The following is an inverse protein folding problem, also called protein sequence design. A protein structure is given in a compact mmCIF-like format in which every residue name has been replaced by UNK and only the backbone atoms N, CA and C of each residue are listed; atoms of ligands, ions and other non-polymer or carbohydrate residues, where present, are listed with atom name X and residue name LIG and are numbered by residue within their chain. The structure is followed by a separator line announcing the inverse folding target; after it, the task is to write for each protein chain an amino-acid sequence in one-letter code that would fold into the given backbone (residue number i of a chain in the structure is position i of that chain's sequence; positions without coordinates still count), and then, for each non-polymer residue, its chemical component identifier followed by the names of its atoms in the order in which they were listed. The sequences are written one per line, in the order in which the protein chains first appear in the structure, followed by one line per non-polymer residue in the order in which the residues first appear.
data_IF_369796254342
#
_entry.id   IF_369796254342
#
_cell.length_a   1.000
_cell.length_b   1.000
_cell.length_c   1.000
_cell.angle_alpha   90.00
_cell.angle_beta   90.00
_cell.angle_gamma   90.00
#
_symmetry.space_group_name_H-M   'P 1'
#
loop_
_entity.id
_entity.type
_entity.pdbx_description
1 polymer ?
#
# COMPACT_ATOMS: atom_id res chain seq x y z
N UNK A 1 -2.94 53.06 -9.43
CA UNK A 1 -1.58 52.56 -9.71
C UNK A 1 -1.25 52.24 -8.41
N UNK A 2 -1.78 50.93 -7.60
CA UNK A 2 -1.34 50.73 -5.98
C UNK A 2 -1.14 49.07 -6.41
N UNK A 3 -0.22 48.31 -5.63
CA UNK A 3 0.73 47.48 -5.89
C UNK A 3 -0.39 45.96 -6.23
N UNK A 4 -0.31 45.18 -6.35
CA UNK A 4 -0.26 43.54 -6.45
C UNK A 4 0.35 42.98 -5.29
N UNK A 5 -0.50 42.25 -4.62
CA UNK A 5 0.32 41.40 -3.65
C UNK A 5 -0.55 39.81 -3.82
N UNK A 6 0.41 39.32 -4.40
CA UNK A 6 0.00 38.09 -4.54
C UNK A 6 0.86 37.32 -3.18
N UNK A 7 -0.65 36.53 -2.20
CA UNK A 7 -0.09 35.86 -1.08
C UNK A 7 -0.09 34.23 -1.20
N UNK A 8 0.83 33.75 -2.05
CA UNK A 8 0.82 32.54 -1.93
C UNK A 8 0.88 32.10 -0.72
N UNK A 9 -0.53 31.25 -0.49
CA UNK A 9 -0.79 30.14 0.34
C UNK A 9 -0.19 29.00 -0.10
N UNK A 10 1.30 29.37 0.78
CA UNK A 10 2.21 28.03 1.10
C UNK A 10 1.94 27.18 1.98
N UNK A 11 1.58 25.30 1.40
CA UNK A 11 1.63 24.54 2.28
C UNK A 11 0.72 24.89 3.93
N UNK A 12 -0.28 24.29 3.65
CA UNK A 12 -1.12 24.13 4.63
C UNK A 12 -0.61 23.16 5.59
N UNK A 13 0.71 23.08 6.20
CA UNK A 13 0.91 22.32 7.22
C UNK A 13 -0.34 21.99 8.29
N UNK A 14 -1.00 20.97 7.87
CA UNK A 14 -2.14 20.83 8.89
C UNK A 14 -1.74 20.17 10.24
N UNK A 15 -1.04 20.95 11.02
CA UNK A 15 -0.59 20.64 12.76
C UNK A 15 -1.56 20.21 13.23
N UNK A 16 -2.60 19.00 13.38
CA UNK A 16 -3.75 18.52 13.93
C UNK A 16 -2.81 18.98 15.80
N UNK A 17 -3.89 20.16 16.37
CA UNK A 17 -3.19 20.62 18.14
C UNK A 17 -4.64 19.71 18.17
N UNK A 18 -4.08 18.40 18.83
CA UNK A 18 -4.44 18.28 20.28
C UNK A 18 -3.42 17.66 21.34
N UNK A 19 -3.43 18.48 22.52
CA UNK A 19 -3.37 17.97 23.82
C UNK A 19 -2.59 16.96 24.11
N UNK A 20 -1.73 17.58 25.00
CA UNK A 20 -0.63 16.40 25.56
C UNK A 20 -1.57 15.88 26.61
N UNK A 21 -2.07 14.39 26.21
CA UNK A 21 -2.20 13.46 27.79
C UNK A 21 -3.36 12.49 26.97
N UNK A 22 -3.42 12.04 25.97
CA UNK A 22 -4.19 10.81 25.35
C UNK A 22 -3.25 9.87 24.73
N UNK A 23 -3.59 8.30 25.06
CA UNK A 23 -2.46 7.27 24.24
C UNK A 23 -2.89 7.71 22.36
N UNK A 24 -1.78 7.67 22.31
CA UNK A 24 -1.95 7.62 20.48
C UNK A 24 -3.28 6.54 20.00
N UNK A 25 -4.18 7.54 19.31
CA UNK A 25 -5.48 7.12 18.75
C UNK A 25 -5.23 7.17 17.45
N UNK A 26 -6.32 6.06 17.02
CA UNK A 26 -6.76 5.71 15.22
C UNK A 26 -6.56 7.17 14.96
N UNK A 27 -5.76 7.33 14.15
CA UNK A 27 -5.38 8.70 13.16
C UNK A 27 -6.53 8.59 11.45
N UNK A 28 -6.93 9.24 11.59
CA UNK A 28 -7.13 10.08 10.29
C UNK A 28 -6.73 11.15 9.73
N UNK A 29 -5.89 10.18 8.28
CA UNK A 29 -4.95 11.08 7.89
C UNK A 29 -5.25 11.30 6.15
N UNK A 30 -5.29 12.35 5.77
CA UNK A 30 -5.54 12.73 4.17
C UNK A 30 -4.52 13.32 3.78
N UNK A 31 -4.44 13.12 2.39
CA UNK A 31 -3.56 13.97 1.84
C UNK A 31 -4.13 15.27 0.38
N UNK A 32 -3.80 15.54 -0.25
CA UNK A 32 -4.64 16.55 -1.21
C UNK A 32 -3.80 15.89 -2.82
N UNK A 33 -4.25 17.41 -3.88
CA UNK A 33 -3.94 16.84 -5.37
C UNK A 33 -2.54 16.71 -5.32
N UNK A 34 -1.44 16.92 -4.43
CA UNK A 34 -0.27 16.73 -4.68
C UNK A 34 0.89 15.84 -4.12
N UNK A 35 2.27 15.65 -4.57
CA UNK A 35 2.73 14.31 -3.87
C UNK A 35 3.28 14.72 -2.45
N UNK A 36 2.33 14.00 -1.63
CA UNK A 36 2.77 14.01 -0.41
C UNK A 36 3.37 12.78 0.66
N UNK A 37 3.84 13.26 1.37
CA UNK A 37 4.26 12.06 2.58
C UNK A 37 2.97 11.74 3.83
N UNK A 38 2.56 10.53 3.92
CA UNK A 38 1.45 10.13 4.84
C UNK A 38 2.14 9.41 5.78
N UNK A 39 1.73 9.98 7.29
CA UNK A 39 2.22 8.67 8.44
C UNK A 39 1.23 8.27 9.31
N UNK A 40 0.74 7.38 9.50
CA UNK A 40 0.09 6.49 10.51
C UNK A 40 0.46 6.62 12.04
N UNK A 41 -0.04 5.94 12.64
CA UNK A 41 0.83 5.77 14.26
C UNK A 41 0.83 4.40 14.46
N UNK A 42 1.19 3.92 15.97
CA UNK A 42 0.95 2.91 16.21
C UNK A 42 -0.41 1.75 16.71
N UNK A 43 -1.31 2.65 15.61
CA UNK A 43 -2.83 1.63 16.24
C UNK A 43 -3.47 1.84 14.81
N UNK A 44 -4.57 1.47 14.39
CA UNK A 44 -5.51 1.05 13.71
C UNK A 44 -6.08 2.59 12.66
N UNK A 45 -5.19 2.38 12.04
CA UNK A 45 -5.20 4.25 11.64
C UNK A 45 -6.05 4.52 9.59
N UNK A 46 -6.44 5.25 9.27
CA UNK A 46 -6.88 5.49 8.09
C UNK A 46 -6.22 6.22 7.48
N UNK A 47 -5.72 6.41 6.15
CA UNK A 47 -4.78 6.80 5.51
C UNK A 47 -5.48 7.01 3.95
N UNK A 48 -5.73 8.69 3.44
CA UNK A 48 -6.08 8.66 1.90
C UNK A 48 -5.40 9.52 1.17
N UNK A 49 -4.69 9.01 0.18
CA UNK A 49 -3.29 10.16 -0.57
C UNK A 49 -4.54 10.83 -1.77
N UNK A 50 -5.03 10.74 -2.23
CA UNK A 50 -5.50 11.47 -3.44
C UNK A 50 -4.76 11.38 -4.38
N UNK A 51 -4.92 12.45 -5.09
CA UNK A 51 -3.95 12.84 -6.53
C UNK A 51 -2.47 12.75 -6.13
N UNK A 52 -1.75 12.78 -6.88
CA UNK A 52 -0.17 13.12 -6.63
C UNK A 52 0.36 11.61 -6.56
N UNK A 53 2.07 11.65 -6.50
CA UNK A 53 2.81 10.30 -6.34
C UNK A 53 3.30 10.25 -4.80
N UNK A 54 2.30 9.93 -4.28
CA UNK A 54 2.07 9.89 -2.78
C UNK A 54 3.21 8.83 -2.01
N UNK A 55 3.23 9.02 -0.34
CA UNK A 55 4.34 7.73 0.29
C UNK A 55 3.07 7.58 1.45
N UNK A 56 2.88 6.48 1.38
CA UNK A 56 2.09 6.39 2.56
C UNK A 56 2.79 5.68 3.51
N UNK A 57 2.55 5.02 4.86
CA UNK A 57 3.10 4.51 5.80
C UNK A 57 2.25 4.40 7.08
N UNK A 58 1.63 3.17 7.19
CA UNK A 58 0.68 2.76 8.52
C UNK A 58 1.66 2.92 9.57
N UNK A 59 2.36 1.74 9.35
CA UNK A 59 3.29 1.74 10.42
C UNK A 59 2.94 0.49 11.53
N UNK A 60 2.95 0.72 12.91
CA UNK A 60 2.27 -0.53 13.43
C UNK A 60 0.41 -0.21 13.57
N UNK A 61 -0.11 -1.64 13.59
CA UNK A 61 -1.72 -1.57 13.77
C UNK A 61 -2.33 -1.81 12.73
N UNK A 62 -3.54 -2.19 12.92
CA UNK A 62 -4.48 -2.91 11.06
C UNK A 62 -4.70 -1.71 10.73
N UNK A 63 -4.36 -0.97 9.90
CA UNK A 63 -4.46 0.01 9.10
C UNK A 63 -5.05 -0.09 7.87
N UNK A 64 -6.03 1.26 7.27
CA UNK A 64 -6.37 1.15 6.05
C UNK A 64 -6.04 2.43 5.12
N UNK A 65 -5.18 2.09 4.09
CA UNK A 65 -4.56 3.00 3.34
C UNK A 65 -5.14 2.29 2.11
N UNK A 66 -5.20 3.91 1.22
CA UNK A 66 -5.73 4.17 -0.06
C UNK A 66 -4.60 5.29 -0.73
N UNK A 67 -4.01 4.43 -1.83
CA UNK A 67 -3.38 5.22 -2.56
C UNK A 67 -3.80 6.61 -3.38
N UNK A 68 -4.86 6.42 -4.56
CA UNK A 68 -5.35 7.05 -5.00
C UNK A 68 -5.08 7.52 -6.76
N UNK A 69 -5.02 8.77 -7.61
CA UNK A 69 -4.86 8.47 -8.72
C UNK A 69 -2.71 8.72 -8.47
N UNK A 70 -2.47 8.36 -9.39
CA UNK A 70 -1.33 8.66 -9.90
C UNK A 70 -0.38 7.07 -9.08
N UNK A 71 1.15 7.72 -9.60
CA UNK A 71 2.24 6.71 -8.94
C UNK A 71 2.22 6.37 -7.50
N UNK A 72 1.38 5.46 -6.51
CA UNK A 72 2.23 5.85 -5.44
C UNK A 72 3.15 4.70 -4.63
N UNK A 73 3.63 4.92 -3.26
CA UNK A 73 3.96 4.17 -2.43
C UNK A 73 3.23 3.84 -0.54
N UNK A 74 2.98 2.67 -1.33
CA UNK A 74 2.32 2.24 -0.15
C UNK A 74 2.82 1.49 0.74
N UNK A 75 3.53 1.27 2.13
CA UNK A 75 3.76 0.84 2.96
C UNK A 75 2.89 0.45 3.87
N UNK A 76 2.17 -1.03 4.58
CA UNK A 76 0.95 -0.86 5.86
C UNK A 76 2.41 -1.10 6.88
N UNK A 77 2.91 -2.15 7.00
CA UNK A 77 3.48 -2.07 8.13
C UNK A 77 3.55 -3.60 9.09
N UNK A 78 3.52 -3.42 10.21
CA UNK A 78 3.42 -4.92 11.04
C UNK A 78 1.95 -4.46 11.25
N UNK A 79 0.92 -5.74 11.44
CA UNK A 79 -0.24 -5.15 11.19
C UNK A 79 -1.09 -5.82 10.25
N UNK A 80 -2.88 -6.15 10.37
CA UNK A 80 -3.86 -6.40 9.66
C UNK A 80 -4.26 -5.49 8.97
N UNK A 81 -3.03 -5.70 7.30
CA UNK A 81 -3.68 -4.16 6.67
C UNK A 81 -4.47 -4.21 5.38
N UNK A 82 -5.04 -3.01 5.01
CA UNK A 82 -5.95 -2.87 3.96
C UNK A 82 -5.52 -1.90 2.95
N UNK A 83 -4.71 -2.46 2.02
CA UNK A 83 -3.81 -1.68 1.17
C UNK A 83 -4.77 -1.75 0.01
N UNK A 84 -4.80 -0.49 -0.76
CA UNK A 84 -5.53 0.00 -2.23
C UNK A 84 -4.07 1.05 -2.61
N UNK A 85 -3.97 0.26 -4.22
CA UNK A 85 -2.99 1.19 -4.83
C UNK A 85 -4.29 2.42 -5.22
N UNK A 86 -4.82 1.67 -6.05
CA UNK A 86 -6.13 2.50 -7.16
C UNK A 86 -5.87 2.48 -8.26
N UNK A 87 -5.61 4.24 -8.94
CA UNK A 87 -4.96 3.96 -10.20
C UNK A 87 -3.81 4.80 -10.58
N UNK A 88 -2.45 4.01 -11.16
CA UNK A 88 -1.56 4.21 -11.12
C UNK A 88 -0.67 3.01 -11.17
N UNK A 89 0.56 3.23 -11.54
CA UNK A 89 1.77 1.65 -11.56
C UNK A 89 2.39 1.92 -9.91
N UNK A 90 1.28 1.52 -9.17
CA UNK A 90 2.06 1.33 -7.80
C UNK A 90 3.27 0.74 -7.10
N UNK A 91 3.76 0.55 -5.66
CA UNK A 91 4.57 0.30 -5.04
C UNK A 91 3.79 -0.02 -3.59
N UNK A 92 3.28 -1.33 -3.59
CA UNK A 92 2.77 -1.56 -2.27
C UNK A 92 3.54 -2.76 -1.54
N UNK A 93 3.78 -2.54 -0.30
CA UNK A 93 4.40 -3.52 0.65
C UNK A 93 3.26 -3.82 1.77
N UNK A 94 3.15 -4.72 2.32
CA UNK A 94 2.30 -5.57 3.14
C UNK A 94 2.66 -5.39 4.32
N UNK A 95 4.28 -5.71 4.32
CA UNK A 95 5.04 -5.66 5.74
C UNK A 95 5.69 -6.85 6.05
N UNK A 96 6.40 -6.93 7.12
CA UNK A 96 7.04 -8.30 7.72
C UNK A 96 6.94 -8.81 9.15
N UNK A 97 5.49 -9.39 9.00
CA UNK A 97 4.84 -9.82 10.25
C UNK A 97 4.36 -11.25 9.88
N UNK A 98 3.29 -11.65 10.97
CA UNK A 98 2.58 -13.18 10.54
C UNK A 98 1.18 -13.22 10.71
N UNK A 99 0.79 -11.51 10.27
CA UNK A 99 -0.68 -11.20 10.53
C UNK A 99 -0.83 -10.92 9.13
N UNK A 100 -2.14 -11.26 8.12
CA UNK A 100 -2.77 -11.06 7.13
C UNK A 100 -2.82 -10.52 6.40
N UNK A 101 -2.54 -9.97 5.60
CA UNK A 101 -3.02 -8.12 4.79
C UNK A 101 -3.62 -8.28 3.78
N UNK A 102 -4.37 -7.38 3.24
CA UNK A 102 -5.42 -7.37 2.22
C UNK A 102 -5.46 -6.49 1.01
N UNK A 103 -4.59 -6.88 0.01
CA UNK A 103 -4.19 -5.89 -0.94
C UNK A 103 -4.66 -5.75 -2.23
N UNK A 104 -4.93 -4.49 -2.65
CA UNK A 104 -5.24 -4.31 -4.03
C UNK A 104 -4.31 -3.41 -4.82
N UNK A 105 -3.83 -3.86 -5.82
CA UNK A 105 -3.12 -3.06 -6.95
C UNK A 105 -4.01 -1.79 -7.07
N UNK A 106 -5.09 -2.67 -8.31
CA UNK A 106 -5.86 -1.77 -8.66
C UNK A 106 -5.77 -1.50 -10.21
N UNK A 107 -5.64 -0.40 -10.94
CA UNK A 107 -5.60 -0.05 -12.40
C UNK A 107 -4.03 0.58 -12.71
N UNK A 108 -3.14 -0.31 -13.51
CA UNK A 108 -2.10 -0.32 -13.48
C UNK A 108 -1.04 -1.10 -13.90
N UNK A 109 0.10 -0.70 -13.75
CA UNK A 109 1.08 -1.59 -13.69
C UNK A 109 1.31 -1.61 -12.63
N UNK A 110 0.92 -2.59 -11.04
CA UNK A 110 1.71 -2.55 -10.20
C UNK A 110 2.66 -3.52 -9.68
N UNK A 111 3.60 -3.15 -8.63
CA UNK A 111 4.55 -3.84 -8.09
C UNK A 111 4.17 -4.40 -6.42
N UNK A 112 3.84 -5.49 -6.05
CA UNK A 112 2.86 -5.66 -4.77
C UNK A 112 4.03 -6.67 -4.22
N UNK A 113 4.63 -6.43 -3.13
CA UNK A 113 5.80 -7.41 -1.89
C UNK A 113 4.97 -7.68 -0.97
N UNK A 114 4.95 -8.84 -0.76
CA UNK A 114 4.43 -9.60 0.33
C UNK A 114 5.40 -10.56 0.78
N UNK A 115 4.71 -10.88 2.48
CA UNK A 115 5.86 -12.25 3.31
C UNK A 115 4.42 -12.45 4.07
N UNK A 116 4.72 -13.86 4.01
CA UNK A 116 3.66 -14.51 5.21
C UNK A 116 2.39 -15.00 4.05
N UNK A 117 1.22 -14.64 5.11
CA UNK A 117 -0.31 -15.19 4.63
C UNK A 117 -1.20 -14.31 4.19
N UNK A 118 -1.07 -13.71 2.99
CA UNK A 118 -1.74 -12.09 2.35
C UNK A 118 -2.73 -12.59 1.62
N UNK A 119 -3.93 -12.22 0.92
CA UNK A 119 -4.28 -11.91 0.20
C UNK A 119 -4.47 -10.70 -0.84
N UNK A 120 -3.68 -11.05 -2.22
CA UNK A 120 -3.28 -9.87 -2.96
C UNK A 120 -4.53 -9.85 -4.37
N UNK A 121 -4.96 -8.93 -4.76
CA UNK A 121 -5.38 -8.23 -6.15
C UNK A 121 -4.91 -7.97 -7.03
N UNK A 122 -4.28 -8.39 -8.33
CA UNK A 122 -3.54 -7.29 -8.80
C UNK A 122 -4.59 -6.18 -9.62
N UNK A 123 -5.43 -6.79 -9.87
CA UNK A 123 -6.69 -6.47 -10.44
C UNK A 123 -6.80 -5.97 -12.25
N UNK A 124 -6.31 -4.87 -12.84
CA UNK A 124 -5.82 -4.37 -14.12
C UNK A 124 -4.59 -3.90 -14.13
N UNK A 125 -3.88 -4.56 -15.64
CA UNK A 125 -3.06 -3.97 -15.56
C UNK A 125 -1.50 -5.11 -15.51
N UNK A 126 -0.89 -5.38 -16.39
CA UNK A 126 0.51 -5.87 -16.29
C UNK A 126 1.35 -6.17 -15.09
N UNK A 127 0.51 -6.89 -13.58
CA UNK A 127 1.07 -7.04 -12.45
C UNK A 127 2.47 -7.40 -12.06
N UNK A 128 2.91 -7.02 -11.09
CA UNK A 128 4.11 -7.75 -10.55
C UNK A 128 4.32 -7.98 -9.05
N UNK A 129 3.84 -9.64 -8.81
CA UNK A 129 4.08 -10.05 -6.97
C UNK A 129 5.12 -10.23 -7.14
N UNK A 130 5.68 -10.01 -5.70
CA UNK A 130 6.86 -10.63 -5.19
C UNK A 130 6.77 -11.35 -3.64
N UNK A 131 6.46 -12.44 -3.66
CA UNK A 131 6.20 -12.95 -2.32
C UNK A 131 7.38 -14.23 -1.72
N UNK A 132 7.76 -13.50 -0.99
CA UNK A 132 8.76 -14.28 0.14
C UNK A 132 8.44 -14.71 1.11
N UNK A 133 8.71 -16.09 1.16
CA UNK A 133 8.41 -16.86 2.71
C UNK A 133 6.89 -16.84 1.92
N UNK A 134 5.89 -17.16 1.22
CA UNK A 134 4.75 -16.95 0.99
C UNK A 134 4.24 -18.56 2.13
N UNK A 135 3.25 -18.14 2.79
CA UNK A 135 2.85 -19.45 4.02
C UNK A 135 1.48 -20.02 3.14
N UNK A 136 1.43 -20.86 3.56
CA UNK A 136 -0.01 -21.94 3.51
C UNK A 136 -1.69 -21.21 3.26
N UNK A 137 -1.38 -20.28 3.49
CA UNK A 137 -3.13 -19.41 3.50
C UNK A 137 -2.33 -18.21 2.29
N UNK A 138 -1.44 -17.90 1.96
CA UNK A 138 -1.23 -16.80 0.76
C UNK A 138 -2.06 -17.26 -0.68
N UNK A 139 -2.79 -16.09 -1.11
CA UNK A 139 -3.60 -16.33 -2.21
C UNK A 139 -3.49 -14.90 -3.04
N UNK A 140 -2.71 -15.22 -4.03
CA UNK A 140 -2.50 -14.43 -4.92
C UNK A 140 -3.69 -14.34 -6.45
N UNK A 141 -4.49 -13.41 -6.46
CA UNK A 141 -5.36 -13.33 -7.98
C UNK A 141 -4.98 -12.00 -8.69
N UNK A 142 -3.94 -12.37 -9.49
CA UNK A 142 -3.67 -11.22 -10.37
C UNK A 142 -4.44 -10.37 -11.28
N UNK A 143 -5.25 -10.92 -11.86
CA UNK A 143 -6.37 -10.53 -12.88
C UNK A 143 -6.18 -10.20 -14.51
N UNK A 144 -6.58 -8.88 -14.46
CA UNK A 144 -6.16 -9.12 -16.30
C UNK A 144 -5.28 -7.97 -16.68
N UNK A 145 -4.22 -8.63 -17.64
CA UNK A 145 -3.13 -8.52 -18.20
C UNK A 145 -2.34 -9.66 -18.20
N UNK A 146 -1.07 -9.34 -18.55
CA UNK A 146 0.16 -10.26 -18.56
C UNK A 146 0.71 -9.74 -17.08
N UNK A 147 0.66 -10.95 -16.37
CA UNK A 147 0.96 -10.64 -14.63
C UNK A 147 2.58 -11.79 -14.49
N UNK A 148 3.19 -10.94 -13.71
CA UNK A 148 4.41 -12.00 -12.96
C UNK A 148 3.93 -11.57 -11.43
N UNK A 149 4.38 -13.32 -10.98
CA UNK A 149 4.44 -14.25 -9.89
C UNK A 149 5.63 -14.35 -9.66
N UNK A 150 6.33 -13.81 -8.82
CA UNK A 150 7.79 -14.61 -8.20
C UNK A 150 7.87 -14.94 -6.43
N UNK A 151 7.82 -16.17 -6.74
CA UNK A 151 7.66 -16.75 -5.37
C UNK A 151 8.95 -16.57 -4.73
N UNK A 152 10.10 -16.58 -3.74
CA UNK A 152 11.28 -16.89 -3.15
C UNK A 152 10.46 -17.40 -2.20
N UNK A 153 10.93 -19.06 -1.79
CA UNK A 153 10.72 -19.69 -0.83
C UNK A 153 8.81 -20.19 -0.28
N UNK A 154 8.58 -20.52 -1.45
CA UNK A 154 6.74 -20.32 -1.25
C UNK A 154 6.37 -22.06 -0.45
N UNK A 155 5.74 -21.81 0.64
CA UNK A 155 4.91 -23.09 1.03
C UNK A 155 4.52 -23.98 0.14
N UNK A 156 3.69 -25.26 0.11
CA UNK A 156 3.02 -26.15 -0.89
C UNK A 156 1.93 -25.13 -0.78
N UNK A 157 0.84 -24.77 0.48
CA UNK A 157 -0.05 -23.95 0.41
C UNK A 157 -0.32 -22.98 -0.13
N UNK A 158 0.75 -22.21 -0.69
CA UNK A 158 0.40 -20.85 -1.11
C UNK A 158 0.10 -20.99 -2.50
N UNK A 159 -0.78 -20.32 -3.34
CA UNK A 159 -1.95 -20.05 -4.39
C UNK A 159 -2.04 -18.66 -4.86
N UNK A 160 -2.15 -18.89 -6.03
CA UNK A 160 -2.19 -18.47 -6.97
C UNK A 160 -3.60 -18.68 -8.28
N UNK A 161 -3.79 -17.71 -8.95
CA UNK A 161 -5.10 -17.69 -9.73
C UNK A 161 -4.80 -16.49 -10.46
N UNK A 162 -4.94 -16.62 -12.25
CA UNK A 162 -5.16 -16.31 -13.29
C UNK A 162 -3.57 -14.78 -13.43
N UNK A 163 -3.08 -15.61 -13.41
CA UNK A 163 -1.46 -15.34 -13.33
C UNK A 163 -0.09 -16.46 -14.50
N UNK A 164 -0.03 -15.12 -15.61
CA UNK A 164 0.74 -15.81 -16.82
C UNK A 164 2.40 -16.64 -16.93
N UNK A 165 3.11 -15.23 -16.27
CA UNK A 165 4.43 -16.23 -15.84
C UNK A 165 4.89 -16.15 -14.17
N UNK A 166 5.04 -17.40 -14.08
CA UNK A 166 5.09 -17.73 -12.73
C UNK A 166 6.57 -18.46 -12.29
N UNK A 167 7.32 -17.90 -11.84
CA UNK A 167 8.76 -18.44 -11.28
C UNK A 167 9.08 -19.04 -9.39
N UNK A 168 9.40 -19.82 -9.51
CA UNK A 168 9.68 -20.30 -8.03
C UNK A 168 11.26 -20.33 -8.13
N UNK A 169 11.80 -19.43 -6.77
CA UNK A 169 13.04 -19.57 -6.49
C UNK A 169 12.74 -21.15 -5.15
N UNK A 170 13.19 -22.18 -5.19
CA UNK A 170 13.53 -22.76 -3.83
C UNK A 170 14.66 -22.49 -2.78
N UNK A 171 14.89 -23.19 -1.81
CA UNK A 171 15.66 -22.88 -0.93
C UNK A 171 16.94 -23.81 -1.38
N UNK A 172 18.35 -22.99 -1.53
CA UNK A 172 19.72 -23.36 -1.76
C UNK A 172 20.40 -24.25 -0.21
#
# INVERSE_FOLDING_TARGET
MTKRLATALGCAVLLATTAYGAAAQAAVVRGDDHDNVLRGTAHADSIRAFAGNDRLYGLQGPDTMAGGTDDDKVKGGPGADVLNGQDGNDRINTGHDDQADFVHGGAGNDVIFMTGNDTAFGDTGDDRFFASYAGDGMEIQCGAGEDTVIFNQPSPGAKRKDCEHVKVIPAG
#
